data_IF_535731212174
#
_entry.id   IF_535731212174
#
_cell.length_a   1.000
_cell.length_b   1.000
_cell.length_c   1.000
_cell.angle_alpha   90.00
_cell.angle_beta   90.00
_cell.angle_gamma   90.00
#
_symmetry.space_group_name_H-M   'P 1'
#
loop_
_entity.id
_entity.type
_entity.pdbx_description
1 polymer ?
#
# COMPACT_ATOMS: atom_id res chain seq x y z
N UNK A 1 -9.06 -29.25 -15.58
CA UNK A 1 -9.74 -28.46 -14.91
C UNK A 1 -11.11 -27.53 -15.82
N UNK A 2 -11.97 -27.30 -14.99
CA UNK A 2 -13.02 -26.38 -15.24
C UNK A 2 -12.99 -25.13 -15.33
N UNK A 3 -13.18 -24.29 -16.26
CA UNK A 3 -13.03 -23.04 -16.22
C UNK A 3 -13.97 -22.22 -15.73
N UNK A 4 -13.98 -21.80 -14.39
CA UNK A 4 -14.98 -20.99 -13.88
C UNK A 4 -14.66 -19.45 -13.92
N UNK A 5 -16.27 -19.07 -15.27
CA UNK A 5 -15.97 -17.67 -15.31
C UNK A 5 -16.98 -17.44 -14.15
N UNK A 6 -16.28 -16.91 -13.35
CA UNK A 6 -16.58 -15.73 -12.28
C UNK A 6 -17.63 -14.18 -12.78
N UNK A 7 -18.32 -13.58 -11.81
CA UNK A 7 -19.13 -12.31 -12.18
C UNK A 7 -18.25 -11.75 -11.33
N UNK A 8 -17.59 -10.59 -11.57
CA UNK A 8 -17.08 -9.68 -10.11
C UNK A 8 -18.08 -9.13 -9.39
N UNK A 9 -17.66 -8.85 -8.34
CA UNK A 9 -19.09 -8.71 -7.50
C UNK A 9 -18.30 -7.18 -7.07
N UNK A 10 -17.17 -6.23 -7.40
CA UNK A 10 -17.24 -5.25 -7.51
C UNK A 10 -16.55 -4.85 -8.68
N UNK A 11 -16.81 -3.72 -9.35
CA UNK A 11 -16.15 -2.89 -10.56
C UNK A 11 -15.57 -1.38 -10.02
N UNK A 12 -14.01 -1.32 -10.31
CA UNK A 12 -13.55 0.19 -10.49
C UNK A 12 -14.44 1.09 -11.41
N UNK A 13 -15.08 2.01 -10.87
CA UNK A 13 -15.69 2.91 -11.63
C UNK A 13 -15.31 4.49 -10.85
N UNK A 14 -15.54 5.72 -11.34
CA UNK A 14 -15.43 6.91 -11.26
C UNK A 14 -16.48 7.75 -10.75
N UNK A 15 -17.46 8.10 -9.78
CA UNK A 15 -18.64 8.72 -10.13
C UNK A 15 -18.63 9.62 -8.63
N UNK A 16 -17.83 10.84 -8.88
CA UNK A 16 -17.55 11.87 -8.23
C UNK A 16 -18.87 12.50 -7.37
N UNK A 17 -19.07 12.72 -6.28
CA UNK A 17 -20.14 13.32 -5.41
C UNK A 17 -19.60 14.49 -5.54
N UNK A 18 -20.91 15.66 -5.34
CA UNK A 18 -20.78 16.95 -5.15
C UNK A 18 -20.54 17.46 -4.00
N UNK A 19 -20.26 16.48 -3.03
CA UNK A 19 -20.18 16.41 -1.06
C UNK A 19 -19.29 17.74 -1.55
N UNK A 20 -19.06 18.43 -0.18
CA UNK A 20 -17.94 19.57 0.07
C UNK A 20 -16.71 18.55 0.51
N UNK A 21 -15.32 19.25 0.66
CA UNK A 21 -14.52 18.39 1.52
C UNK A 21 -14.55 17.60 2.75
N UNK A 22 -15.37 19.01 3.93
CA UNK A 22 -15.50 18.54 5.16
C UNK A 22 -16.67 17.38 4.84
N UNK A 23 -17.31 17.34 4.30
CA UNK A 23 -18.32 16.04 4.13
C UNK A 23 -17.27 14.78 3.78
N UNK A 24 -16.67 14.73 2.94
CA UNK A 24 -16.18 13.65 2.54
C UNK A 24 -15.01 13.09 3.59
N UNK A 25 -14.48 14.20 4.00
CA UNK A 25 -13.51 13.99 5.43
C UNK A 25 -14.18 13.26 6.58
N UNK A 26 -15.37 13.89 6.70
CA UNK A 26 -16.26 12.86 7.83
C UNK A 26 -16.55 11.76 7.20
N UNK A 27 -17.34 11.62 6.35
CA UNK A 27 -17.35 10.54 5.39
C UNK A 27 -15.72 9.21 6.11
N UNK A 28 -15.18 9.74 5.48
CA UNK A 28 -13.76 8.79 5.26
C UNK A 28 -13.92 8.76 6.93
N UNK A 29 -13.45 9.67 7.69
CA UNK A 29 -13.49 9.23 9.11
C UNK A 29 -14.43 8.30 10.53
N UNK A 30 -15.15 8.28 9.75
CA UNK A 30 -16.31 7.61 10.30
C UNK A 30 -16.30 6.14 9.54
N UNK A 31 -15.83 6.22 8.61
CA UNK A 31 -15.51 4.52 7.52
C UNK A 31 -14.47 4.05 8.19
N UNK A 32 -13.33 4.96 8.07
CA UNK A 32 -12.35 4.58 8.37
C UNK A 32 -11.35 4.03 9.86
N UNK A 33 -12.29 4.85 10.77
CA UNK A 33 -11.85 3.97 12.00
C UNK A 33 -12.95 2.79 12.62
N UNK A 34 -14.32 2.81 11.73
CA UNK A 34 -15.43 1.81 11.74
C UNK A 34 -14.69 0.15 11.40
N UNK A 35 -13.49 0.63 10.15
CA UNK A 35 -13.09 -0.66 9.63
C UNK A 35 -12.10 -0.92 10.88
N UNK A 36 -10.85 0.17 11.17
CA UNK A 36 -10.21 -0.06 11.92
C UNK A 36 -10.50 -1.10 13.53
N UNK A 37 -11.84 -0.18 13.95
CA UNK A 37 -12.83 -1.09 14.87
C UNK A 37 -12.68 -2.23 14.76
N UNK A 38 -13.67 -2.51 13.81
CA UNK A 38 -13.84 -4.27 13.40
C UNK A 38 -12.45 -5.19 13.21
N UNK A 39 -11.71 -4.67 12.41
CA UNK A 39 -10.18 -5.35 12.33
C UNK A 39 -9.29 -5.88 13.91
N UNK A 40 -9.22 -4.56 14.54
CA UNK A 40 -8.61 -4.45 15.89
C UNK A 40 -9.50 -5.40 17.06
N UNK A 41 -10.85 -5.72 17.03
CA UNK A 41 -11.49 -6.11 18.17
C UNK A 41 -10.95 -6.94 18.72
N UNK A 42 -10.46 -6.95 19.66
CA UNK A 42 -10.51 -7.62 21.08
C UNK A 42 -8.87 -7.95 20.56
N UNK A 43 -7.76 -7.43 20.10
CA UNK A 43 -7.00 -7.59 19.92
C UNK A 43 -5.50 -6.84 19.66
N UNK A 44 -4.23 -7.03 20.74
CA UNK A 44 -3.13 -5.78 20.49
C UNK A 44 -2.50 -6.06 19.00
N UNK A 45 -2.46 -4.91 18.67
CA UNK A 45 -2.23 -4.76 17.34
C UNK A 45 -0.71 -4.57 16.99
N UNK A 46 -0.33 -4.93 16.19
CA UNK A 46 1.34 -4.74 15.74
C UNK A 46 1.21 -3.76 14.20
N UNK A 47 2.00 -2.70 14.71
CA UNK A 47 1.79 -1.57 13.56
C UNK A 47 3.70 -0.91 13.25
N UNK A 48 3.72 -1.12 11.93
CA UNK A 48 4.67 -1.03 11.14
C UNK A 48 4.57 0.18 11.22
N UNK A 49 5.71 1.06 11.47
CA UNK A 49 5.31 2.61 11.96
C UNK A 49 6.53 3.72 11.10
N UNK A 50 6.26 3.86 10.04
CA UNK A 50 6.72 4.55 9.20
C UNK A 50 7.08 6.27 9.16
N UNK A 51 7.63 7.18 8.90
CA UNK A 51 7.55 8.80 8.61
C UNK A 51 6.49 9.28 7.71
N UNK A 52 6.03 8.07 7.05
CA UNK A 52 4.86 8.17 5.76
C UNK A 52 3.10 8.91 6.42
N UNK A 53 2.77 8.88 5.37
CA UNK A 53 0.98 9.53 5.57
C UNK A 53 0.05 8.03 5.63
N UNK A 54 0.54 7.03 5.58
CA UNK A 54 -0.56 5.91 5.68
C UNK A 54 -0.54 4.96 7.11
N UNK A 55 0.60 4.86 7.59
CA UNK A 55 1.00 4.08 9.41
C UNK A 55 0.52 5.29 9.69
N UNK A 56 0.81 6.41 10.17
CA UNK A 56 0.60 7.94 10.83
C UNK A 56 -1.37 7.70 10.74
N UNK A 57 -1.79 8.15 9.52
CA UNK A 57 -3.36 8.00 9.85
C UNK A 57 -3.90 6.94 10.60
N UNK A 58 -3.18 5.25 10.35
CA UNK A 58 -3.46 4.33 11.04
C UNK A 58 -3.14 4.68 12.71
N UNK A 59 -2.31 4.84 12.96
CA UNK A 59 -1.20 5.09 14.26
C UNK A 59 -2.55 6.19 15.13
N UNK A 60 -2.87 7.28 14.24
CA UNK A 60 -4.16 8.08 14.80
C UNK A 60 -5.26 7.47 15.05
N UNK A 61 -5.61 6.53 13.93
CA UNK A 61 -6.91 6.09 14.65
C UNK A 61 -7.19 5.01 15.51
N UNK A 62 -6.21 4.39 15.78
CA UNK A 62 -5.57 3.42 16.96
C UNK A 62 -5.53 3.98 18.27
N UNK A 63 -5.05 5.63 17.72
CA UNK A 63 -5.03 5.82 19.35
C UNK A 63 -6.42 6.50 19.51
N UNK A 64 -6.47 7.18 19.13
CA UNK A 64 -8.84 7.65 18.94
C UNK A 64 -9.69 6.59 19.45
N UNK A 65 -9.53 5.55 18.73
CA UNK A 65 -9.96 3.93 19.70
C UNK A 65 -9.69 3.37 20.77
N UNK A 66 -8.90 4.32 21.21
CA UNK A 66 -7.84 3.68 22.63
C UNK A 66 -7.38 1.75 22.47
N UNK A 67 -7.01 1.40 21.36
CA UNK A 67 -6.40 0.01 20.98
C UNK A 67 -5.21 -0.06 21.38
N UNK A 68 -5.12 -1.14 22.08
CA UNK A 68 -3.23 -1.58 22.21
C UNK A 68 -2.76 -1.93 21.11
N UNK A 69 -1.71 -1.02 21.37
CA UNK A 69 -0.67 -1.01 20.04
C UNK A 69 0.58 -0.86 20.42
N UNK A 70 1.30 -1.96 20.10
CA UNK A 70 2.97 -2.37 19.76
C UNK A 70 2.95 -1.84 18.10
N UNK A 71 3.83 -0.34 18.48
CA UNK A 71 4.67 -0.06 17.16
C UNK A 71 6.05 -0.38 16.78
N UNK A 72 6.46 -0.52 15.77
CA UNK A 72 8.19 -0.63 15.46
C UNK A 72 8.29 -0.09 14.09
N UNK A 73 9.53 0.31 14.51
CA UNK A 73 10.10 0.70 13.17
C UNK A 73 11.58 -0.15 12.65
N UNK A 74 12.20 -0.47 11.41
CA UNK A 74 13.25 -0.61 11.19
C UNK A 74 14.64 0.88 10.51
N UNK A 75 15.61 0.15 10.65
CA UNK A 75 16.51 1.39 9.62
C UNK A 75 17.40 0.45 9.26
N UNK A 76 18.39 0.11 8.42
CA UNK A 76 19.78 -0.32 7.92
C UNK A 76 20.74 0.61 8.82
N UNK A 77 21.76 -0.74 9.38
CA UNK A 77 22.81 0.00 9.76
C UNK A 77 23.60 1.13 8.28
N UNK A 78 24.09 1.98 8.93
CA UNK A 78 24.46 3.36 8.52
C UNK A 78 23.51 4.12 7.48
N UNK A 79 22.17 3.78 7.60
CA UNK A 79 20.94 4.09 6.62
C UNK A 79 20.21 5.37 7.37
N UNK A 80 19.06 5.74 6.62
CA UNK A 80 18.17 6.97 7.08
C UNK A 80 17.85 6.49 8.15
N UNK A 81 18.01 7.45 8.87
CA UNK A 81 17.19 7.09 10.62
C UNK A 81 15.49 7.26 10.83
N UNK A 82 15.15 6.63 10.01
CA UNK A 82 13.59 6.85 9.89
C UNK A 82 13.09 6.21 11.01
N UNK A 83 13.44 5.29 12.15
CA UNK A 83 13.06 4.55 13.08
C UNK A 83 12.47 6.23 14.17
N UNK A 84 13.48 7.21 14.18
CA UNK A 84 13.65 8.26 14.69
C UNK A 84 12.11 9.48 14.44
N UNK A 85 11.38 9.61 13.33
CA UNK A 85 10.31 9.89 13.19
C UNK A 85 9.00 8.76 13.92
N UNK A 86 9.60 7.87 13.60
CA UNK A 86 8.19 6.80 13.80
C UNK A 86 8.08 6.75 15.48
N UNK A 87 9.14 7.12 15.81
CA UNK A 87 9.27 7.14 17.88
C UNK A 87 8.86 8.21 18.12
N UNK A 88 8.63 9.39 17.47
CA UNK A 88 7.82 10.52 17.65
C UNK A 88 6.49 10.46 17.85
N UNK A 89 6.04 9.58 16.69
CA UNK A 89 5.03 9.25 16.12
C UNK A 89 3.88 8.93 17.36
N UNK A 90 4.65 7.13 17.27
CA UNK A 90 4.17 6.24 18.58
C UNK A 90 4.30 7.63 20.18
N UNK A 91 5.21 8.34 20.38
CA UNK A 91 5.16 8.53 21.37
C UNK A 91 4.23 9.96 21.45
N UNK A 92 3.76 10.65 20.73
CA UNK A 92 2.56 11.20 20.39
C UNK A 92 1.40 10.60 20.65
N UNK A 93 1.34 9.48 19.76
CA UNK A 93 0.06 8.21 20.19
C UNK A 93 0.31 7.60 21.47
N UNK A 94 1.03 7.55 22.47
CA UNK A 94 1.35 7.04 23.61
C UNK A 94 1.78 5.23 23.66
N UNK A 95 1.93 5.05 22.48
CA UNK A 95 2.05 3.43 21.69
C UNK A 95 3.52 2.79 22.17
N UNK A 96 3.97 1.35 22.96
CA UNK A 96 5.11 0.56 22.60
C UNK A 96 5.87 0.81 21.28
N UNK A 97 6.90 1.19 21.47
CA UNK A 97 7.62 1.20 20.73
C UNK A 97 9.17 0.80 20.30
N UNK A 98 9.52 -0.21 19.56
CA UNK A 98 10.17 -0.89 19.21
C UNK A 98 11.24 -0.88 17.99
N UNK A 99 12.31 -0.51 17.91
CA UNK A 99 13.48 0.28 16.57
C UNK A 99 14.11 -1.13 16.62
N UNK A 100 14.06 -1.75 15.10
CA UNK A 100 15.09 -2.95 14.56
C UNK A 100 16.31 -2.40 14.35
N UNK A 101 17.35 -3.05 13.99
CA UNK A 101 18.38 -2.72 13.00
C UNK A 101 17.91 -4.14 12.04
N UNK A 102 18.08 -3.53 10.84
CA UNK A 102 18.43 -4.82 9.68
C UNK A 102 19.76 -4.73 9.37
N UNK A 103 20.45 -6.17 9.70
CA UNK A 103 22.03 -6.07 10.06
C UNK A 103 22.42 -6.38 8.09
N UNK A 104 23.30 -6.19 7.72
CA UNK A 104 24.18 -6.10 6.75
C UNK A 104 24.31 -8.02 6.39
N UNK A 105 23.71 -7.99 4.81
CA UNK A 105 23.36 -9.51 4.40
C UNK A 105 22.57 -10.30 4.80
N UNK A 106 21.78 -9.47 5.88
CA UNK A 106 20.52 -10.49 6.04
C UNK A 106 19.41 -11.29 5.55
N UNK A 107 19.63 -10.92 3.61
CA UNK A 107 18.85 -11.18 2.79
C UNK A 107 19.42 -12.88 2.77
N UNK A 108 20.90 -12.74 2.84
CA UNK A 108 21.53 -14.41 2.34
C UNK A 108 21.00 -15.25 3.62
N UNK A 109 20.97 -15.00 4.36
CA UNK A 109 20.42 -15.74 6.24
C UNK A 109 18.77 -16.20 5.75
N UNK A 110 18.05 -15.69 5.13
CA UNK A 110 16.47 -15.71 4.76
C UNK A 110 16.44 -15.79 3.69
N UNK A 111 17.07 -16.02 2.34
CA UNK A 111 16.33 -16.17 1.35
C UNK A 111 15.27 -17.25 1.01
N UNK A 112 16.29 -18.48 1.48
CA UNK A 112 15.70 -19.77 1.05
C UNK A 112 14.08 -20.11 2.16
N UNK A 113 13.70 -19.23 2.95
CA UNK A 113 12.83 -18.94 3.88
C UNK A 113 11.84 -18.35 3.48
N UNK A 114 12.12 -17.10 2.86
CA UNK A 114 11.78 -16.13 1.93
C UNK A 114 10.98 -16.66 0.64
N UNK A 115 12.15 -17.69 -0.28
CA UNK A 115 11.64 -18.32 -1.17
C UNK A 115 10.36 -19.45 -1.28
N UNK A 116 9.77 -19.70 -0.24
CA UNK A 116 9.32 -21.21 0.20
C UNK A 116 8.00 -19.97 0.44
N UNK A 117 7.92 -18.60 1.28
CA UNK A 117 6.77 -18.28 1.95
C UNK A 117 6.06 -17.59 0.62
N UNK A 118 6.95 -16.92 -0.45
CA UNK A 118 6.71 -15.98 -1.38
C UNK A 118 6.41 -17.20 -2.47
N UNK A 119 6.69 -18.08 -2.30
CA UNK A 119 6.58 -19.61 -3.78
C UNK A 119 7.65 -18.46 -5.12
N UNK A 120 8.53 -17.97 -4.63
CA UNK A 120 9.43 -17.02 -5.75
C UNK A 120 8.30 -16.24 -6.95
N UNK A 121 7.02 -15.50 -6.34
CA UNK A 121 6.71 -14.21 -7.35
C UNK A 121 6.78 -13.28 -6.93
N UNK A 122 7.70 -13.26 -5.65
CA UNK A 122 7.75 -11.66 -5.86
C UNK A 122 9.38 -11.82 -5.87
N UNK A 123 10.13 -10.18 -5.96
CA UNK A 123 11.52 -10.07 -6.06
C UNK A 123 11.57 -10.24 -4.20
N UNK A 124 13.28 -10.24 -4.36
CA UNK A 124 13.42 -9.80 -2.74
C UNK A 124 14.08 -9.01 -2.21
N UNK A 125 13.63 -7.78 -2.63
CA UNK A 125 14.03 -6.09 -2.48
C UNK A 125 13.40 -5.32 -0.77
N UNK A 126 12.11 -6.21 -0.73
CA UNK A 126 11.69 -5.42 -0.05
C UNK A 126 11.25 -6.57 1.05
N UNK A 127 11.42 -7.61 1.85
CA UNK A 127 10.81 -8.43 2.84
C UNK A 127 11.84 -8.23 4.17
N UNK A 128 12.09 -7.04 4.04
CA UNK A 128 13.18 -6.41 5.29
C UNK A 128 12.77 -6.79 6.65
N UNK A 129 11.13 -6.94 6.70
CA UNK A 129 10.15 -8.02 7.62
C UNK A 129 11.17 -9.53 8.13
N UNK A 130 11.29 -9.98 7.07
CA UNK A 130 11.93 -11.05 8.15
C UNK A 130 13.54 -11.43 8.06
N UNK A 131 14.30 -10.20 8.36
CA UNK A 131 15.43 -9.54 9.42
C UNK A 131 14.62 -10.05 11.02
N UNK A 132 14.00 -9.83 11.02
CA UNK A 132 12.97 -9.62 12.63
C UNK A 132 11.62 -10.33 12.74
N UNK A 133 11.59 -11.46 12.12
CA UNK A 133 10.20 -12.13 11.71
C UNK A 133 9.81 -12.96 13.08
N UNK A 134 10.46 -13.26 13.83
CA UNK A 134 10.56 -13.77 15.07
C UNK A 134 10.33 -13.16 16.46
N UNK A 135 11.00 -11.25 16.30
CA UNK A 135 10.28 -10.90 17.23
C UNK A 135 8.75 -10.49 17.02
N UNK A 136 7.71 -10.79 16.30
CA UNK A 136 6.67 -10.84 16.23
C UNK A 136 5.95 -11.75 16.87
N UNK A 137 6.14 -12.50 17.32
CA UNK A 137 5.60 -13.74 18.09
C UNK A 137 5.23 -13.23 18.75
N UNK A 138 5.75 -11.92 20.02
CA UNK A 138 5.16 -11.37 21.31
C UNK A 138 5.13 -10.28 21.29
N UNK A 139 4.90 -9.60 20.24
CA UNK A 139 4.30 -8.18 19.96
C UNK A 139 2.96 -8.47 19.78
N UNK A 140 2.37 -9.32 19.26
CA UNK A 140 0.81 -8.66 18.93
C UNK A 140 0.15 -10.30 18.70
N UNK A 141 -1.18 -9.64 18.06
CA UNK A 141 -2.18 -10.68 17.49
C UNK A 141 -2.54 -10.13 15.98
N UNK A 142 -2.36 -9.08 15.72
CA UNK A 142 -3.02 -8.51 14.28
C UNK A 142 -2.06 -7.58 13.65
N UNK A 143 -1.52 -8.00 12.95
CA UNK A 143 -0.59 -6.91 11.82
C UNK A 143 -1.95 -5.94 11.44
N UNK A 144 -1.69 -4.28 11.54
CA UNK A 144 -2.37 -3.30 10.88
C UNK A 144 -1.56 -2.62 9.78
N UNK A 145 -1.94 -2.79 8.72
CA UNK A 145 -0.74 -2.07 7.78
C UNK A 145 -1.23 -1.38 7.10
N UNK A 146 -0.28 -0.10 6.07
CA UNK A 146 -0.83 0.54 5.78
C UNK A 146 -0.68 0.42 4.48
N UNK A 147 -0.60 -0.84 3.53
CA UNK A 147 -0.88 -0.86 2.28
C UNK A 147 -1.74 -0.25 1.22
N UNK A 148 -1.09 0.58 -0.14
CA UNK A 148 -2.15 0.85 -1.04
C UNK A 148 -2.76 2.34 -0.51
N UNK A 149 -2.50 2.73 0.85
CA UNK A 149 -3.01 3.77 1.29
C UNK A 149 -2.47 5.37 0.20
N UNK A 150 -1.18 5.16 -0.65
CA UNK A 150 -0.29 5.87 -1.18
C UNK A 150 -1.57 6.51 -2.81
N UNK A 151 -1.92 4.94 -2.81
CA UNK A 151 -2.43 4.60 -4.38
C UNK A 151 -3.65 5.04 -4.16
N UNK A 152 -4.40 4.44 -3.49
CA UNK A 152 -5.81 5.01 -3.09
C UNK A 152 -6.05 6.89 -2.72
N UNK A 153 -5.29 7.77 -2.35
CA UNK A 153 -5.83 8.55 -1.10
C UNK A 153 -4.07 9.70 -1.97
N UNK A 154 -4.23 9.70 -3.01
CA UNK A 154 -3.06 10.34 -3.69
C UNK A 154 -4.15 10.81 -5.32
N UNK A 155 -3.78 12.04 -5.67
CA UNK A 155 -4.19 11.91 -7.10
C UNK A 155 -2.78 11.98 -8.05
N UNK A 156 -3.13 11.04 -8.87
CA UNK A 156 -2.48 9.80 -9.53
C UNK A 156 -1.71 11.07 -11.31
N UNK A 157 -2.24 12.10 -11.67
CA UNK A 157 -1.99 12.42 -12.53
C UNK A 157 -2.98 13.89 -12.73
N UNK A 158 -3.06 14.61 -13.83
CA UNK A 158 -3.66 15.73 -14.14
C UNK A 158 -4.51 14.72 -15.47
N UNK A 159 -5.83 15.45 -15.51
CA UNK A 159 -7.21 14.84 -16.17
C UNK A 159 -7.18 14.66 -17.71
N UNK A 160 -6.31 15.86 -17.96
CA UNK A 160 -6.07 16.16 -19.12
C UNK A 160 -4.80 15.17 -20.13
N UNK A 161 -4.19 13.78 -20.00
CA UNK A 161 -3.80 12.85 -20.42
C UNK A 161 -4.15 12.13 -21.73
N UNK A 162 -4.24 12.04 -22.75
CA UNK A 162 -3.97 11.19 -23.91
C UNK A 162 -4.14 9.63 -23.07
N UNK A 163 -4.48 8.61 -24.22
CA UNK A 163 -4.54 7.69 -23.68
C UNK A 163 -2.93 6.79 -23.80
N UNK A 164 -2.43 7.56 -25.08
CA UNK A 164 -0.83 7.24 -24.83
C UNK A 164 -0.11 7.83 -23.85
N UNK A 165 -0.24 8.85 -23.32
CA UNK A 165 0.37 9.58 -22.00
C UNK A 165 -0.19 8.94 -20.57
N UNK A 166 -1.42 8.24 -20.45
CA UNK A 166 -2.01 7.40 -19.50
C UNK A 166 -0.77 6.19 -19.51
N UNK A 167 -0.44 5.46 -21.07
CA UNK A 167 0.11 4.38 -20.90
C UNK A 167 1.47 4.49 -20.22
N UNK A 168 2.33 5.41 -21.26
CA UNK A 168 3.77 6.09 -20.81
C UNK A 168 3.60 6.18 -19.63
N UNK A 169 2.71 6.80 -18.32
CA UNK A 169 2.77 6.84 -16.84
C UNK A 169 2.70 5.88 -15.98
N UNK A 170 1.44 5.03 -16.64
CA UNK A 170 1.35 3.21 -16.20
C UNK A 170 2.58 2.84 -16.01
N UNK A 171 3.32 2.73 -17.43
CA UNK A 171 4.81 1.59 -17.24
C UNK A 171 5.93 2.25 -16.56
N UNK A 172 5.84 3.79 -16.43
CA UNK A 172 7.01 4.65 -15.57
C UNK A 172 6.42 4.41 -14.30
N UNK A 173 5.11 3.97 -13.88
CA UNK A 173 5.24 4.33 -12.34
C UNK A 173 5.06 2.43 -12.12
N UNK A 174 5.05 1.28 -12.77
CA UNK A 174 5.04 -0.13 -12.70
C UNK A 174 6.70 -1.01 -13.07
N UNK A 175 7.27 -0.25 -13.99
CA UNK A 175 8.38 -0.91 -14.72
C UNK A 175 9.53 -0.01 -13.94
N UNK A 176 10.93 -1.20 -13.45
CA UNK A 176 12.03 -0.89 -12.73
C UNK A 176 13.00 -0.86 -13.62
N UNK A 177 13.72 -0.16 -14.02
CA UNK A 177 14.54 -0.37 -15.13
C UNK A 177 15.55 -1.75 -15.13
N UNK A 178 16.44 -2.16 -13.69
CA UNK A 178 16.81 -3.74 -13.96
C UNK A 178 15.60 -4.41 -14.03
N UNK A 179 13.98 -4.73 -13.98
CA UNK A 179 13.45 -5.48 -14.46
C UNK A 179 13.36 -5.29 -15.85
N UNK A 180 13.44 -4.51 -16.24
CA UNK A 180 13.18 -4.23 -17.95
C UNK A 180 14.45 -5.05 -18.41
N UNK A 181 15.68 -4.43 -17.99
CA UNK A 181 16.75 -5.15 -18.63
C UNK A 181 17.05 -6.43 -18.21
N UNK A 182 16.30 -7.10 -17.24
CA UNK A 182 16.37 -8.82 -17.07
C UNK A 182 15.50 -9.25 -17.90
N UNK A 183 13.99 -8.71 -18.24
CA UNK A 183 12.86 -9.23 -18.62
C UNK A 183 13.63 -9.45 -20.70
N UNK A 184 14.35 -8.36 -21.17
CA UNK A 184 15.00 -7.77 -22.08
C UNK A 184 15.79 -9.38 -22.21
N UNK A 185 16.59 -9.76 -21.75
CA UNK A 185 17.40 -10.20 -21.96
C UNK A 185 16.62 -11.92 -22.10
N UNK A 186 16.26 -12.07 -21.01
CA UNK A 186 14.86 -13.79 -20.57
C UNK A 186 14.64 -14.00 -22.03
N UNK A 187 14.06 -12.44 -22.67
CA UNK A 187 13.02 -12.70 -23.73
C UNK A 187 13.92 -13.21 -25.45
N UNK A 188 14.96 -12.81 -25.18
CA UNK A 188 15.90 -13.36 -25.97
C UNK A 188 16.51 -14.41 -26.14
N UNK A 189 16.86 -14.99 -25.02
CA UNK A 189 17.21 -16.34 -24.16
C UNK A 189 16.40 -17.43 -24.79
N UNK A 190 15.19 -17.01 -24.26
CA UNK A 190 13.94 -17.95 -24.44
C UNK A 190 13.81 -17.98 -26.18
N UNK A 191 14.09 -17.22 -26.66
CA UNK A 191 14.17 -17.00 -28.33
C UNK A 191 12.72 -16.64 -28.37
N UNK A 192 11.87 -15.89 -27.94
CA UNK A 192 10.39 -15.34 -27.89
C UNK A 192 10.45 -14.51 -28.90
N UNK A 193 9.28 -14.29 -29.70
CA UNK A 193 8.88 -13.33 -30.96
C UNK A 193 8.95 -11.99 -30.25
N UNK A 194 9.54 -11.12 -30.95
CA UNK A 194 9.12 -9.72 -31.22
C UNK A 194 10.29 -8.80 -30.04
N UNK A 195 10.22 -8.02 -29.21
CA UNK A 195 10.92 -7.58 -28.28
C UNK A 195 9.61 -7.51 -26.93
N UNK A 196 10.84 -7.26 -26.06
CA UNK A 196 9.96 -7.49 -24.71
C UNK A 196 9.08 -6.35 -24.31
N UNK A 197 9.96 -4.65 -24.76
CA UNK A 197 9.28 -3.66 -24.70
C UNK A 197 7.62 -3.57 -25.61
N UNK A 198 7.60 -3.94 -26.61
CA UNK A 198 6.61 -3.67 -27.31
C UNK A 198 5.42 -4.45 -26.86
N UNK A 199 5.60 -5.88 -26.76
CA UNK A 199 4.89 -6.67 -25.72
C UNK A 199 4.01 -6.21 -24.62
N UNK A 200 5.18 -5.68 -23.61
CA UNK A 200 4.66 -4.94 -22.66
C UNK A 200 3.63 -4.11 -22.77
N UNK A 201 3.73 -3.19 -23.58
CA UNK A 201 3.05 -1.83 -24.04
C UNK A 201 1.88 -1.98 -24.60
N UNK A 202 1.65 -3.13 -25.70
CA UNK A 202 0.42 -3.48 -25.74
C UNK A 202 -0.19 -4.37 -25.04
N UNK A 203 0.32 -5.26 -24.02
CA UNK A 203 -0.16 -6.04 -23.02
C UNK A 203 -1.05 -4.44 -21.77
N UNK A 204 -0.10 -3.72 -21.58
CA UNK A 204 -0.56 -2.59 -20.85
C UNK A 204 -1.51 -1.99 -20.84
N UNK A 205 -1.56 -2.05 -22.72
CA UNK A 205 -2.74 -0.91 -23.24
C UNK A 205 -3.86 -1.81 -23.21
N UNK A 206 -3.91 -3.04 -23.76
CA UNK A 206 -4.94 -3.51 -23.47
C UNK A 206 -5.71 -4.00 -22.56
N UNK A 207 -5.57 -4.18 -21.06
CA UNK A 207 -5.40 -3.88 -19.89
C UNK A 207 -6.32 -2.49 -19.58
N UNK A 208 -5.60 -1.72 -19.72
CA UNK A 208 -6.30 0.20 -19.83
C UNK A 208 -7.09 0.02 -20.42
N UNK A 209 -7.71 -0.33 -21.75
CA UNK A 209 -8.82 -0.41 -22.69
C UNK A 209 -10.25 -1.09 -21.81
N UNK A 210 -9.37 -2.24 -21.38
CA UNK A 210 -10.91 -2.96 -20.43
C UNK A 210 -11.24 -2.04 -19.15
N UNK A 211 -10.82 -1.05 -18.92
CA UNK A 211 -11.15 0.03 -18.10
C UNK A 211 -11.80 0.64 -18.18
N UNK A 212 -13.30 0.86 -18.03
CA UNK A 212 -14.71 1.67 -18.16
C UNK A 212 -14.62 3.06 -17.77
N UNK A 213 -13.12 4.08 -17.08
CA UNK A 213 -13.27 5.25 -16.28
C UNK A 213 -12.51 6.15 -17.44
N UNK A 214 -13.15 7.23 -17.53
CA UNK A 214 -12.56 8.74 -18.50
C UNK A 214 -11.61 8.73 -17.61
N UNK A 215 -11.53 9.54 -16.37
CA UNK A 215 -10.73 10.42 -15.54
C UNK A 215 -9.45 9.97 -15.34
N UNK A 216 -8.19 9.87 -15.92
CA UNK A 216 -6.69 9.81 -15.94
C UNK A 216 -6.70 9.14 -14.59
N UNK A 217 -6.41 10.06 -13.54
CA UNK A 217 -5.80 9.82 -12.41
C UNK A 217 -6.83 8.50 -11.82
N UNK A 218 -8.06 8.36 -11.82
CA UNK A 218 -9.03 6.98 -11.40
C UNK A 218 -8.60 5.86 -12.06
N UNK A 219 -8.30 5.58 -13.20
CA UNK A 219 -8.24 5.04 -14.35
C UNK A 219 -6.69 4.14 -14.41
N UNK A 220 -6.03 5.13 -13.97
CA UNK A 220 -4.37 4.90 -13.68
C UNK A 220 -4.85 4.29 -11.64
N UNK A 221 -5.50 4.60 -11.30
CA UNK A 221 -5.90 3.65 -9.63
C UNK A 221 -6.56 2.61 -9.69
N UNK A 222 -7.39 2.42 -10.95
CA UNK A 222 -7.78 1.03 -10.94
C UNK A 222 -7.07 0.12 -11.41
N UNK A 223 -6.19 0.79 -12.88
CA UNK A 223 -5.04 0.14 -13.33
C UNK A 223 -4.29 -1.01 -12.39
N UNK A 224 -3.46 0.14 -11.49
CA UNK A 224 -3.03 -0.32 -10.18
C UNK A 224 -3.69 -1.18 -9.41
N UNK A 225 -5.12 -1.31 -9.02
CA UNK A 225 -5.45 -2.10 -7.81
C UNK A 225 -5.74 -3.36 -8.74
N UNK A 226 -6.11 -3.54 -9.80
CA UNK A 226 -6.67 -4.69 -10.27
C UNK A 226 -5.65 -5.17 -11.20
N UNK A 227 -4.20 -5.10 -11.39
CA UNK A 227 -3.10 -5.63 -11.92
C UNK A 227 -1.86 -5.67 -11.42
N UNK A 228 -1.58 -4.53 -10.68
CA UNK A 228 -0.58 -4.69 -10.21
C UNK A 228 -0.67 -5.22 -8.66
N UNK A 229 -1.35 -4.61 -7.53
CA UNK A 229 -1.88 -4.74 -6.27
C UNK A 229 -1.48 -6.35 -6.27
N UNK A 230 -2.05 -7.43 -7.14
CA UNK A 230 -2.07 -8.77 -6.99
C UNK A 230 -0.82 -9.79 -7.08
N UNK A 231 -0.19 -8.92 -8.15
CA UNK A 231 1.14 -9.11 -8.33
C UNK A 231 2.47 -8.78 -7.39
N UNK A 232 2.27 -7.38 -7.16
CA UNK A 232 3.37 -6.79 -5.89
C UNK A 232 2.98 -6.69 -4.62
N UNK A 233 1.51 -6.26 -4.19
CA UNK A 233 1.09 -6.09 -2.78
C UNK A 233 0.97 -6.90 -2.22
N UNK A 234 -0.29 -7.78 -2.70
CA UNK A 234 -0.27 -9.17 -2.02
C UNK A 234 0.51 -10.37 -1.97
N UNK A 235 1.37 -10.33 -2.46
CA UNK A 235 2.81 -11.23 -2.47
C UNK A 235 3.69 -10.77 -1.10
N UNK A 236 4.14 -9.74 -0.91
CA UNK A 236 4.77 -9.20 -0.04
C UNK A 236 3.73 -9.16 1.16
N UNK A 237 2.89 -9.34 1.49
CA UNK A 237 1.99 -9.42 2.53
C UNK A 237 2.56 -10.99 3.16
N UNK A 238 2.35 -11.67 2.59
CA UNK A 238 2.96 -13.11 3.10
C UNK A 238 3.86 -13.83 4.06
N UNK A 239 4.63 -12.38 4.14
CA UNK A 239 5.71 -12.37 5.23
C UNK A 239 5.15 -12.31 6.72
N UNK A 240 4.23 -11.65 7.04
CA UNK A 240 3.62 -11.19 7.64
C UNK A 240 2.23 -11.97 7.90
N UNK A 241 1.56 -12.30 6.85
CA UNK A 241 0.17 -13.42 6.99
C UNK A 241 1.39 -15.07 7.89
N UNK A 242 2.46 -15.54 7.70
CA UNK A 242 3.08 -16.01 7.69
C UNK A 242 3.38 -15.88 9.59
N UNK A 243 3.46 -15.22 9.78
CA UNK A 243 3.42 -14.76 11.49
C UNK A 243 1.68 -14.71 12.35
N UNK A 244 1.08 -13.39 11.61
CA UNK A 244 -0.04 -13.62 12.40
C UNK A 244 -0.80 -12.88 11.60
N UNK A 245 -2.14 -12.68 12.10
CA UNK A 245 -3.56 -12.75 10.50
C UNK A 245 -2.99 -10.69 10.36
N UNK A 246 -3.66 -10.20 9.07
CA UNK A 246 -3.17 -8.93 8.82
C UNK A 246 -4.76 -8.03 8.57
N UNK A 247 -4.95 -6.68 9.15
CA UNK A 247 -5.47 -5.66 8.68
C UNK A 247 -5.10 -5.09 8.02
N UNK A 248 -5.93 -4.79 6.80
CA UNK A 248 -5.65 -4.22 5.45
C UNK A 248 -6.88 -2.62 5.29
N UNK A 249 -6.69 -1.26 6.35
CA UNK A 249 -7.99 -0.77 6.03
C UNK A 249 -8.20 0.14 5.32
N UNK A 250 -7.44 0.07 4.23
CA UNK A 250 -7.27 0.45 3.04
C UNK A 250 -7.20 -0.32 2.04
N UNK A 251 -7.55 -1.28 2.30
CA UNK A 251 -8.12 -2.84 1.53
C UNK A 251 -9.38 -3.52 1.47
N UNK A 252 -10.19 -2.57 2.62
CA UNK A 252 -11.62 -2.86 3.03
C UNK A 252 -12.50 -2.51 2.15
N UNK A 253 -13.35 -3.67 1.44
CA UNK A 253 -14.56 -2.99 0.37
C UNK A 253 -15.08 -1.80 0.52
N UNK A 254 -15.57 -1.59 1.81
CA UNK A 254 -16.37 -0.10 1.37
C UNK A 254 -15.28 0.94 1.47
N UNK A 255 -13.99 0.72 1.99
CA UNK A 255 -13.04 1.53 1.43
C UNK A 255 -12.49 1.75 0.45
N UNK A 256 -12.83 0.81 -0.92
CA UNK A 256 -12.75 0.72 -2.12
C UNK A 256 -13.76 1.50 -3.11
N UNK A 257 -15.16 1.32 -2.37
CA UNK A 257 -16.21 1.78 -2.63
C UNK A 257 -16.33 3.17 -2.63
N UNK A 258 -15.90 3.87 -1.17
CA UNK A 258 -15.88 5.18 -1.27
C UNK A 258 -14.69 6.18 -1.96
N UNK A 259 -14.11 5.39 -2.17
CA UNK A 259 -12.70 5.97 -3.05
C UNK A 259 -13.22 6.28 -4.23
N UNK A 260 -14.21 5.56 -5.10
CA UNK A 260 -14.43 5.63 -6.24
C UNK A 260 -15.17 6.84 -6.25
N UNK A 261 -16.20 7.27 -5.38
CA UNK A 261 -16.87 8.37 -5.26
C UNK A 261 -16.78 10.14 -4.73
N UNK A 262 -15.38 10.05 -4.30
CA UNK A 262 -14.32 10.79 -4.26
C UNK A 262 -13.90 11.66 -5.17
N UNK A 263 -14.05 13.32 -5.24
CA UNK A 263 -13.52 13.93 -6.21
C UNK A 263 -11.75 14.04 -6.18
N UNK A 264 -11.29 13.91 -7.18
CA UNK A 264 -9.34 13.89 -7.31
C UNK A 264 -8.65 15.01 -6.54
N UNK A 265 -9.29 15.88 -6.45
CA UNK A 265 -9.21 17.37 -5.58
C UNK A 265 -8.84 17.27 -4.26
N UNK A 266 -9.84 16.69 -4.21
CA UNK A 266 -10.00 16.16 -2.21
C UNK A 266 -9.14 14.85 -2.47
N UNK A 267 -8.29 14.07 -3.06
CA UNK A 267 -7.32 12.93 -3.31
C UNK A 267 -5.77 14.04 -3.12
N UNK A 268 -5.90 14.82 -3.95
CA UNK A 268 -4.70 15.88 -4.29
C UNK A 268 -4.00 16.10 -2.99
N UNK A 269 -2.45 15.37 -3.15
CA UNK A 269 -1.15 16.07 -1.71
C UNK A 269 -1.93 15.32 -0.77
N UNK A 270 -2.84 13.83 -0.85
CA UNK A 270 -2.95 13.28 0.42
C UNK A 270 -4.19 13.91 1.32
N UNK A 271 -4.47 15.25 1.22
CA UNK A 271 -5.20 16.24 1.69
C UNK A 271 -6.07 15.72 2.50
N UNK A 272 -7.32 14.42 2.24
CA UNK A 272 -8.05 13.54 3.06
C UNK A 272 -7.04 12.58 4.53
N UNK A 273 -6.08 12.45 3.75
CA UNK A 273 -4.99 11.56 5.39
C UNK A 273 -4.51 13.02 5.89
N UNK A 274 -4.28 14.12 5.84
CA UNK A 274 -3.99 15.04 6.00
C UNK A 274 -4.98 16.03 7.33
N UNK A 275 -5.61 15.79 6.54
CA UNK A 275 -7.45 16.46 7.03
C UNK A 275 -7.38 15.63 8.25
N UNK A 276 -7.71 14.46 8.34
CA UNK A 276 -8.02 13.39 9.53
C UNK A 276 -6.75 13.64 10.54
N UNK A 277 -5.70 13.73 10.42
CA UNK A 277 -4.56 13.29 11.31
C UNK A 277 -4.96 14.64 12.00
N UNK A 278 -4.97 16.16 11.47
CA UNK A 278 -5.02 17.51 11.96
C UNK A 278 -6.26 17.30 12.83
N UNK A 279 -7.43 16.94 12.58
CA UNK A 279 -8.41 16.69 13.19
C UNK A 279 -8.73 15.59 14.08
N UNK A 280 -7.80 14.65 14.15
CA UNK A 280 -8.13 13.78 15.01
C UNK A 280 -6.51 13.67 16.35
N UNK A 281 -5.25 14.16 16.25
CA UNK A 281 -4.21 14.36 16.51
C UNK A 281 -3.33 15.68 16.03
N UNK A 282 -3.42 16.46 16.46
CA UNK A 282 -2.93 17.97 15.90
C UNK A 282 -1.28 17.57 17.02
N UNK A 283 -1.03 16.97 17.42
CA UNK A 283 0.40 16.79 18.08
C UNK A 283 1.16 15.97 16.82
N UNK A 284 0.27 14.67 16.45
CA UNK A 284 0.83 14.16 14.99
C UNK A 284 0.65 14.94 13.74
N UNK A 285 0.15 15.59 13.52
CA UNK A 285 0.37 16.59 12.27
C UNK A 285 1.53 17.35 12.58
N UNK A 286 1.86 18.06 13.47
CA UNK A 286 3.11 18.72 13.87
C UNK A 286 4.24 17.84 13.41
N UNK A 287 4.64 16.14 13.25
CA UNK A 287 5.59 16.05 13.12
C UNK A 287 5.74 15.72 11.58
N UNK A 288 7.32 16.60 11.02
CA UNK A 288 7.66 16.30 9.77
C UNK A 288 7.09 14.98 9.28
N UNK A 289 6.61 15.23 7.77
CA UNK A 289 6.29 14.07 7.09
C UNK A 289 7.08 13.55 6.09
N UNK A 290 7.48 12.83 6.02
CA UNK A 290 8.22 12.60 4.33
C UNK A 290 7.41 12.14 2.52
#
# INVERSE_FOLDING_TARGET
GFLVKGVPWFNWHYTPSEKSFETCLNEFTELFEGIINKQAENKQVILPLSGGLDSRTQAVALKHLGKSVNAYSYSFSGGYPEAKLSKKIAQACDFKFNAFEIPKGYLWDVIEDLAKINECYSDFTHPRQMAIIDEFDSMGDLFSLGHWGDVLFDKMCDNDLSESEILDLVLKKIVKKGGSDLATMLWKHWKLEGDFESYLRERVQSLLNGIAIENASAKIRAFKSLYWAPRWTSVNLSVFEEKKPIGLPYYDNAMCEFICTIPEAFLADRRIQIGYIKKRCPEVAKITWQ
#
